data_IF_047617392634
#
_entry.id   IF_047617392634
#
_cell.length_a   1.000
_cell.length_b   1.000
_cell.length_c   1.000
_cell.angle_alpha   90.00
_cell.angle_beta   90.00
_cell.angle_gamma   90.00
#
_symmetry.space_group_name_H-M   'P 1'
#
loop_
_entity.id
_entity.type
_entity.pdbx_description
1 polymer ?
#
# COMPACT_ATOMS: atom_id res chain seq x y z
N UNK A 1 -69.41 16.35 -25.00
CA UNK A 1 -68.26 16.97 -24.35
C UNK A 1 -67.42 15.60 -23.56
N UNK A 2 -66.42 15.54 -24.30
CA UNK A 2 -65.55 13.77 -23.89
C UNK A 2 -64.53 14.43 -23.51
N UNK A 3 -63.39 14.16 -22.51
CA UNK A 3 -62.55 14.67 -22.03
C UNK A 3 -61.65 13.60 -22.30
N UNK A 4 -60.40 14.58 -22.82
CA UNK A 4 -59.24 13.63 -23.47
C UNK A 4 -58.18 13.98 -22.46
N UNK A 5 -58.17 12.22 -21.47
CA UNK A 5 -56.80 12.62 -20.72
C UNK A 5 -55.53 12.23 -21.84
N UNK A 6 -54.68 13.17 -21.18
CA UNK A 6 -53.23 12.77 -22.30
C UNK A 6 -52.47 12.19 -21.07
N UNK A 7 -52.31 11.03 -21.25
CA UNK A 7 -50.77 10.51 -20.75
C UNK A 7 -49.76 10.91 -21.12
N UNK A 8 -49.14 11.87 -19.98
CA UNK A 8 -47.43 12.36 -20.24
C UNK A 8 -46.73 11.01 -19.71
N UNK A 9 -46.44 10.12 -20.98
CA UNK A 9 -44.94 9.37 -20.37
C UNK A 9 -43.94 9.61 -20.35
N UNK A 10 -43.28 9.67 -18.77
CA UNK A 10 -42.52 9.92 -18.26
C UNK A 10 -41.15 9.41 -19.14
N UNK A 11 -40.59 9.97 -19.62
CA UNK A 11 -39.41 8.94 -20.46
C UNK A 11 -38.25 9.32 -19.14
N UNK A 12 -37.94 7.97 -17.86
CA UNK A 12 -37.10 7.97 -17.39
C UNK A 12 -35.45 8.15 -18.03
N UNK A 13 -34.94 9.59 -18.05
CA UNK A 13 -33.43 9.36 -17.64
C UNK A 13 -33.37 8.06 -17.07
N UNK A 14 -32.82 7.04 -17.27
CA UNK A 14 -31.88 6.32 -16.57
C UNK A 14 -30.51 6.76 -16.23
N UNK A 15 -30.38 7.36 -15.56
CA UNK A 15 -28.69 8.16 -15.11
C UNK A 15 -27.93 6.44 -14.91
N UNK A 16 -27.79 6.32 -15.96
CA UNK A 16 -26.00 5.33 -15.78
C UNK A 16 -25.47 6.27 -15.44
N UNK A 17 -24.84 5.61 -13.63
CA UNK A 17 -23.88 6.23 -12.80
C UNK A 17 -22.49 5.63 -13.61
N UNK A 18 -22.13 6.45 -14.47
CA UNK A 18 -20.83 6.83 -14.85
C UNK A 18 -20.08 6.50 -13.42
N UNK A 19 -18.77 5.48 -13.48
CA UNK A 19 -18.10 5.65 -12.41
C UNK A 19 -17.28 7.05 -12.78
N UNK A 20 -17.47 7.58 -11.96
CA UNK A 20 -16.57 8.68 -12.04
C UNK A 20 -15.31 8.87 -12.08
N UNK A 21 -14.75 9.57 -13.21
CA UNK A 21 -13.18 9.34 -13.53
C UNK A 21 -12.64 10.76 -12.93
N UNK A 22 -11.88 10.45 -12.12
CA UNK A 22 -10.31 10.88 -11.60
C UNK A 22 -9.57 11.85 -12.31
N UNK A 23 -9.48 12.83 -12.11
CA UNK A 23 -8.47 13.96 -13.04
C UNK A 23 -7.72 15.27 -11.98
N UNK A 24 -6.79 15.46 -12.72
CA UNK A 24 -6.15 16.36 -11.85
C UNK A 24 -4.50 16.27 -12.46
N UNK A 25 -3.64 17.02 -11.52
CA UNK A 25 -1.82 16.93 -12.30
C UNK A 25 -1.03 15.67 -11.35
N UNK A 26 0.06 15.35 -12.72
CA UNK A 26 0.83 14.42 -12.38
C UNK A 26 1.75 15.01 -12.67
N UNK A 27 3.06 14.25 -11.75
CA UNK A 27 4.27 14.34 -12.18
C UNK A 27 4.87 12.71 -12.08
N UNK A 28 6.06 12.56 -12.62
CA UNK A 28 6.32 10.99 -12.98
C UNK A 28 8.14 11.42 -12.85
N UNK A 29 8.85 11.05 -12.29
CA UNK A 29 10.37 11.40 -12.32
C UNK A 29 10.95 9.71 -11.71
N UNK A 30 12.00 10.09 -11.74
CA UNK A 30 12.67 9.26 -11.17
C UNK A 30 13.04 8.51 -9.11
N UNK A 31 12.55 7.43 -8.87
CA UNK A 31 12.35 8.03 -7.72
C UNK A 31 14.12 7.95 -6.45
N UNK A 32 14.04 9.51 -5.90
CA UNK A 32 15.14 9.75 -5.35
C UNK A 32 15.31 9.04 -4.01
N UNK A 33 14.57 8.56 -3.39
CA UNK A 33 14.76 7.91 -1.81
C UNK A 33 15.19 6.61 -1.90
N UNK A 34 16.02 6.15 -2.73
CA UNK A 34 16.81 5.25 -2.54
C UNK A 34 18.43 5.50 -3.61
N UNK A 35 19.65 6.10 -2.88
CA UNK A 35 20.96 6.66 -3.74
C UNK A 35 21.24 5.80 -4.83
N UNK A 36 20.59 4.51 -4.67
CA UNK A 36 20.84 3.69 -6.35
C UNK A 36 19.62 3.00 -6.86
N UNK A 37 18.82 2.99 -6.71
CA UNK A 37 17.23 2.13 -7.40
C UNK A 37 16.81 3.23 -8.54
N UNK A 38 17.11 3.22 -9.53
CA UNK A 38 16.81 3.84 -10.81
C UNK A 38 15.63 2.94 -11.49
N UNK A 39 15.34 1.70 -10.69
CA UNK A 39 14.19 0.86 -11.78
C UNK A 39 13.10 1.03 -11.30
N UNK A 40 12.78 2.18 -10.14
CA UNK A 40 11.08 2.72 -9.84
C UNK A 40 11.14 3.69 -10.68
N UNK A 41 9.74 4.39 -11.15
CA UNK A 41 9.26 5.91 -10.65
C UNK A 41 9.12 6.38 -9.66
N UNK A 42 9.10 7.86 -9.64
CA UNK A 42 7.82 7.87 -8.39
C UNK A 42 6.85 8.85 -8.81
N UNK A 43 5.87 8.81 -8.64
CA UNK A 43 4.49 9.06 -9.49
C UNK A 43 3.37 10.12 -7.99
N UNK A 44 3.37 11.17 -8.20
CA UNK A 44 2.65 11.98 -7.51
C UNK A 44 1.25 12.45 -8.27
N UNK A 45 0.17 12.13 -8.02
CA UNK A 45 -1.28 12.57 -8.50
C UNK A 45 -1.48 13.62 -7.61
N UNK A 46 -2.20 14.80 -7.98
CA UNK A 46 -2.85 15.52 -7.27
C UNK A 46 -4.25 15.83 -7.64
N UNK A 47 -5.08 15.85 -7.35
CA UNK A 47 -6.58 15.64 -7.60
C UNK A 47 -6.87 17.63 -7.81
N UNK A 48 -7.92 17.08 -8.83
CA UNK A 48 -8.68 18.63 -9.45
C UNK A 48 -9.80 18.96 -7.79
N UNK A 49 -10.03 17.63 -7.95
CA UNK A 49 -11.62 18.17 -7.14
C UNK A 49 -11.53 17.92 -5.28
N UNK A 50 -11.23 19.08 -5.27
CA UNK A 50 -10.44 19.47 -3.65
C UNK A 50 -12.38 19.49 -2.95
N UNK A 51 -12.28 18.82 -1.91
CA UNK A 51 -12.78 18.84 -0.94
C UNK A 51 -13.26 20.70 -0.20
N UNK A 52 -14.62 21.01 0.70
CA UNK A 52 -14.85 22.33 1.09
C UNK A 52 -13.31 22.41 1.95
N UNK A 53 -12.82 22.12 2.48
CA UNK A 53 -11.65 22.24 3.64
C UNK A 53 -10.50 22.75 2.30
N UNK A 54 -10.55 22.97 1.16
CA UNK A 54 -9.41 23.01 0.58
C UNK A 54 -8.27 21.87 0.28
N UNK A 55 -8.17 20.81 1.17
CA UNK A 55 -7.76 19.81 0.75
C UNK A 55 -7.70 18.84 0.11
N UNK A 56 -6.99 18.96 -1.37
CA UNK A 56 -6.90 18.38 -2.30
C UNK A 56 -6.07 17.16 -2.09
N UNK A 57 -6.94 15.40 -1.91
CA UNK A 57 -6.01 14.49 -1.84
C UNK A 57 -5.30 14.45 -2.60
N UNK A 58 -3.88 14.14 -2.34
CA UNK A 58 -2.47 13.84 -3.18
C UNK A 58 -2.27 12.01 -2.76
N UNK A 59 -1.81 11.58 -3.99
CA UNK A 59 -1.52 10.38 -3.64
C UNK A 59 -0.11 10.21 -4.63
N UNK A 60 0.92 10.11 -3.32
CA UNK A 60 2.40 9.53 -3.56
C UNK A 60 2.56 8.24 -3.73
N UNK A 61 3.54 7.90 -4.69
CA UNK A 61 4.24 6.85 -4.22
C UNK A 61 5.81 6.29 -5.10
N UNK A 62 6.60 6.25 -4.76
CA UNK A 62 8.13 5.89 -5.14
C UNK A 62 9.14 4.52 -5.19
N UNK A 63 7.61 3.63 -5.81
CA UNK A 63 8.10 2.06 -5.28
C UNK A 63 7.25 1.31 -7.17
N UNK A 64 7.18 2.19 -7.92
CA UNK A 64 6.31 1.92 -9.26
C UNK A 64 7.06 1.42 -9.97
N UNK A 65 7.60 -0.33 -10.70
CA UNK A 65 8.41 -0.06 -11.77
C UNK A 65 8.92 0.02 -13.00
N UNK A 66 9.03 1.07 -13.51
CA UNK A 66 9.19 0.93 -15.14
C UNK A 66 8.53 0.50 -15.76
N UNK A 67 8.40 -0.77 -15.37
CA UNK A 67 7.65 -2.09 -16.44
C UNK A 67 5.88 -2.04 -16.39
N UNK A 68 5.41 -1.22 -15.18
CA UNK A 68 4.46 -0.86 -15.17
C UNK A 68 3.87 0.02 -16.19
N UNK A 69 5.27 1.01 -16.65
CA UNK A 69 4.24 2.29 -17.29
C UNK A 69 4.58 1.83 -18.54
N UNK A 70 3.79 2.53 -19.58
CA UNK A 70 3.64 2.97 -21.24
C UNK A 70 3.99 4.12 -21.54
N UNK A 71 4.71 4.45 -22.43
CA UNK A 71 4.71 5.66 -23.08
C UNK A 71 5.51 6.80 -22.16
N UNK A 72 6.43 6.06 -21.12
CA UNK A 72 7.97 7.36 -20.23
C UNK A 72 8.25 5.87 -20.01
N UNK A 73 9.99 6.17 -19.69
CA UNK A 73 10.95 5.99 -19.51
C UNK A 73 11.98 6.86 -18.96
N UNK A 74 13.22 6.28 -18.68
CA UNK A 74 14.38 7.02 -17.87
C UNK A 74 14.74 7.99 -19.15
N UNK A 75 15.42 7.11 -20.23
CA UNK A 75 15.41 7.98 -21.30
C UNK A 75 14.53 8.58 -21.49
N UNK A 76 13.89 8.89 -21.55
CA UNK A 76 12.78 9.65 -22.32
C UNK A 76 13.09 10.59 -21.47
N UNK A 77 12.65 10.77 -20.16
CA UNK A 77 12.92 12.04 -19.36
C UNK A 77 14.27 12.52 -18.82
N UNK A 78 15.25 12.06 -19.94
CA UNK A 78 16.21 13.08 -20.18
C UNK A 78 16.27 14.01 -21.45
N UNK A 79 15.01 13.80 -21.98
CA UNK A 79 14.90 14.75 -23.13
C UNK A 79 14.02 15.94 -22.98
N UNK A 80 14.88 17.17 -22.44
CA UNK A 80 13.99 18.31 -22.49
C UNK A 80 13.01 18.84 -23.31
N UNK A 81 11.68 19.32 -22.60
CA UNK A 81 10.80 19.56 -23.56
C UNK A 81 9.71 18.54 -24.01
N UNK A 82 10.62 17.08 -24.48
CA UNK A 82 9.73 16.09 -25.09
C UNK A 82 7.79 16.33 -24.48
N UNK A 83 7.08 16.11 -25.23
CA UNK A 83 5.69 15.62 -24.68
C UNK A 83 5.55 14.15 -24.46
N UNK A 84 5.28 13.90 -23.89
CA UNK A 84 4.98 11.99 -23.54
C UNK A 84 3.60 12.04 -22.91
N UNK A 85 3.12 10.83 -23.20
CA UNK A 85 1.91 9.98 -22.84
C UNK A 85 2.35 9.42 -21.85
N UNK A 86 2.06 9.38 -20.80
CA UNK A 86 2.43 7.70 -19.91
C UNK A 86 0.87 7.09 -19.33
N UNK A 87 0.89 5.85 -19.60
CA UNK A 87 -0.08 4.96 -19.16
C UNK A 87 0.39 3.80 -18.26
N UNK A 88 -0.52 3.81 -17.38
CA UNK A 88 -1.01 2.50 -16.58
C UNK A 88 -1.88 1.75 -16.39
N UNK A 89 -2.06 0.42 -16.77
CA UNK A 89 -3.15 0.03 -16.88
C UNK A 89 -3.43 -1.73 -15.77
N UNK A 90 -4.12 -1.99 -15.00
CA UNK A 90 -4.00 -3.66 -14.39
C UNK A 90 -6.14 -3.37 -14.28
N UNK A 91 -6.30 -4.49 -13.46
CA UNK A 91 -7.54 -4.96 -12.71
C UNK A 91 -8.49 -3.30 -12.25
N UNK A 92 -7.76 -2.66 -11.64
CA UNK A 92 -8.85 -1.71 -10.75
C UNK A 92 -8.64 -0.53 -11.87
N UNK A 93 -8.39 -0.61 -12.90
CA UNK A 93 -8.60 0.82 -13.76
C UNK A 93 -6.96 0.85 -14.60
N UNK A 94 -7.24 2.12 -15.40
CA UNK A 94 -6.52 2.65 -16.43
C UNK A 94 -6.41 4.25 -15.95
N UNK A 95 -4.92 4.33 -15.58
CA UNK A 95 -4.32 5.75 -15.26
C UNK A 95 -4.10 6.30 -16.37
N UNK A 96 -3.54 7.55 -16.96
CA UNK A 96 -2.91 8.30 -17.90
C UNK A 96 -2.46 9.41 -17.49
N UNK A 97 -1.19 10.09 -17.76
CA UNK A 97 -0.16 11.13 -17.53
C UNK A 97 0.18 11.84 -18.79
N UNK A 98 -0.17 12.61 -19.22
CA UNK A 98 -0.02 13.68 -20.28
C UNK A 98 0.33 15.09 -19.93
N UNK A 99 1.76 14.90 -20.45
CA UNK A 99 2.12 16.37 -20.24
C UNK A 99 4.00 16.38 -20.69
N UNK A 100 4.84 17.73 -20.42
CA UNK A 100 5.95 18.15 -21.04
C UNK A 100 7.31 17.75 -20.01
N UNK A 101 8.55 16.96 -20.54
CA UNK A 101 9.12 16.59 -19.42
C UNK A 101 9.91 18.35 -19.32
N UNK A 102 10.45 18.53 -18.15
CA UNK A 102 11.37 19.49 -17.51
C UNK A 102 12.28 18.72 -16.65
N UNK A 103 13.04 19.17 -16.73
CA UNK A 103 14.51 18.37 -15.12
C UNK A 103 14.05 17.22 -15.23
N UNK A 104 14.12 16.29 -16.18
CA UNK A 104 13.82 14.69 -15.43
C UNK A 104 12.67 14.10 -15.24
N UNK A 105 11.71 15.61 -15.03
CA UNK A 105 10.33 15.10 -14.43
C UNK A 105 9.21 15.44 -16.10
N UNK A 106 7.98 14.01 -16.18
CA UNK A 106 7.37 14.50 -16.46
C UNK A 106 5.80 15.11 -15.70
N UNK A 107 5.62 16.28 -16.26
CA UNK A 107 4.63 16.93 -15.50
C UNK A 107 3.36 17.06 -16.39
N UNK A 108 2.25 17.00 -16.19
CA UNK A 108 1.21 17.44 -16.66
C UNK A 108 -0.54 17.09 -16.27
N UNK A 109 -1.44 16.61 -17.10
CA UNK A 109 -2.70 16.06 -16.50
C UNK A 109 -2.48 14.78 -16.77
N UNK A 110 -3.52 14.51 -15.49
CA UNK A 110 -3.86 12.58 -15.21
C UNK A 110 -5.12 13.27 -15.17
N UNK A 111 -5.43 11.23 -15.63
CA UNK A 111 -6.83 10.86 -15.69
C UNK A 111 -7.06 9.54 -15.26
N UNK A 112 -7.93 9.15 -14.35
CA UNK A 112 -8.17 7.71 -14.07
C UNK A 112 -9.65 6.96 -14.39
N UNK A 113 -9.37 6.05 -14.84
CA UNK A 113 -11.06 5.22 -15.49
C UNK A 113 -11.20 3.79 -14.59
N UNK A 114 -12.22 4.31 -13.32
CA UNK A 114 -12.29 3.09 -12.84
C UNK A 114 -13.01 1.81 -13.78
N UNK A 115 -12.45 0.75 -13.35
CA UNK A 115 -13.14 -0.90 -13.70
C UNK A 115 -14.35 -0.89 -13.16
N UNK A 116 -15.30 -0.65 -13.59
CA UNK A 116 -16.74 -1.17 -13.02
C UNK A 116 -16.76 -3.41 -12.91
N UNK A 117 -15.91 -3.87 -13.84
CA UNK A 117 -15.81 -5.37 -13.50
C UNK A 117 -14.96 -5.60 -12.56
N UNK A 118 -14.02 -4.98 -12.18
CA UNK A 118 -12.91 -5.51 -11.00
C UNK A 118 -13.95 -5.13 -9.66
N UNK A 119 -14.97 -4.01 -9.53
CA UNK A 119 -15.67 -3.72 -8.81
C UNK A 119 -16.68 -5.24 -8.28
N UNK A 120 -17.41 -5.41 -9.51
CA UNK A 120 -17.97 -6.64 -9.20
C UNK A 120 -17.73 -8.06 -8.55
N UNK A 121 -16.23 -7.92 -9.45
CA UNK A 121 -15.65 -9.20 -8.82
C UNK A 121 -14.95 -8.92 -6.96
N UNK A 122 -14.64 -7.93 -6.82
CA UNK A 122 -14.13 -7.59 -5.65
C UNK A 122 -15.60 -7.52 -4.37
N UNK A 123 -16.99 -7.37 -4.84
CA UNK A 123 -17.87 -6.79 -4.39
C UNK A 123 -18.10 -8.77 -4.11
N UNK A 124 -18.16 -9.57 -4.79
CA UNK A 124 -18.17 -10.96 -5.04
C UNK A 124 -17.49 -11.65 -3.62
N UNK A 125 -16.36 -11.23 -3.20
CA UNK A 125 -15.23 -11.40 -2.91
C UNK A 125 -15.77 -10.88 -1.13
N UNK A 126 -16.54 -9.62 -1.13
CA UNK A 126 -17.05 -9.53 -0.12
C UNK A 126 -16.44 -8.05 0.59
N UNK A 127 -16.04 -7.59 -0.54
CA UNK A 127 -15.58 -6.06 -0.66
C UNK A 127 -16.29 -4.78 -1.43
N UNK A 128 -16.93 -4.61 -0.24
CA UNK A 128 -18.09 -3.48 -0.75
C UNK A 128 -17.62 -2.29 -0.76
N UNK A 129 -18.11 -0.86 -1.42
CA UNK A 129 -17.38 0.99 -0.26
C UNK A 129 -16.62 0.71 -1.18
N UNK A 130 -15.54 -0.12 -2.33
CA UNK A 130 -14.39 1.12 -2.65
C UNK A 130 -14.68 1.68 -4.20
N UNK A 131 -14.55 3.04 -3.13
CA UNK A 131 -14.81 4.45 -4.54
C UNK A 131 -13.40 4.47 -5.71
N UNK A 132 -13.89 5.38 -6.52
CA UNK A 132 -12.99 5.66 -7.47
C UNK A 132 -11.60 6.09 -7.05
N UNK A 133 -11.45 6.45 -5.70
CA UNK A 133 -10.09 6.69 -5.35
C UNK A 133 -9.17 6.20 -4.92
N UNK A 134 -10.31 5.20 -3.81
CA UNK A 134 -9.70 3.97 -3.35
C UNK A 134 -9.14 2.85 -4.76
N UNK A 135 -9.88 2.83 -6.09
CA UNK A 135 -9.66 2.27 -6.86
C UNK A 135 -8.43 2.62 -7.67
N UNK A 136 -7.97 3.71 -7.73
CA UNK A 136 -7.25 4.73 -8.32
C UNK A 136 -5.42 4.10 -7.20
N UNK A 137 -5.91 3.73 -5.67
CA UNK A 137 -4.82 3.33 -4.99
C UNK A 137 -4.70 1.67 -4.94
N UNK A 138 -5.53 0.79 -5.64
CA UNK A 138 -5.31 -0.08 -5.76
C UNK A 138 -4.73 -0.55 -7.00
N UNK A 139 -4.69 0.15 -7.97
CA UNK A 139 -4.11 0.00 -9.28
C UNK A 139 -2.26 0.60 -8.90
N UNK A 140 -2.02 1.84 -8.05
CA UNK A 140 -0.77 2.23 -7.50
C UNK A 140 -0.09 1.42 -6.58
N UNK A 141 -0.86 0.46 -6.17
CA UNK A 141 -0.48 -1.08 -5.11
C UNK A 141 0.11 -1.86 -5.97
N UNK A 142 -1.14 -2.40 -6.97
CA UNK A 142 -1.06 -3.45 -7.91
C UNK A 142 -1.96 -4.41 -7.21
N UNK A 143 -3.02 -4.11 -6.26
CA UNK A 143 -4.19 -5.28 -6.04
C UNK A 143 -4.95 -5.58 -6.84
N UNK A 144 -4.80 -6.70 -6.92
CA UNK A 144 -5.65 -7.29 -8.05
C UNK A 144 -6.45 -8.61 -7.05
N UNK A 145 -7.55 -9.34 -7.98
CA UNK A 145 -8.44 -10.03 -7.13
C UNK A 145 -7.71 -11.26 -7.32
N UNK A 146 -6.42 -11.57 -8.16
CA UNK A 146 -5.70 -12.60 -7.48
C UNK A 146 -5.16 -12.28 -6.61
N UNK A 147 -4.32 -12.16 -6.03
CA UNK A 147 -3.55 -11.60 -4.97
C UNK A 147 -4.55 -11.22 -3.07
N UNK A 148 -5.49 -10.57 -3.95
CA UNK A 148 -6.75 -10.61 -2.56
C UNK A 148 -7.48 -11.87 -2.18
N UNK A 149 -7.46 -12.86 -3.17
CA UNK A 149 -7.71 -14.62 -3.09
C UNK A 149 -6.47 -15.23 -2.47
N UNK A 150 -5.38 -15.21 -2.95
CA UNK A 150 -4.22 -15.69 -1.83
C UNK A 150 -4.12 -15.06 -0.21
N UNK A 151 -4.59 -13.81 0.03
CA UNK A 151 -4.56 -13.59 1.14
C UNK A 151 -5.68 -13.96 1.64
N UNK A 152 -6.77 -14.15 1.49
CA UNK A 152 -8.12 -14.78 1.78
C UNK A 152 -7.66 -16.28 2.19
N UNK A 153 -6.78 -16.47 0.91
CA UNK A 153 -6.60 -18.44 1.17
C UNK A 153 -5.16 -18.69 2.14
N UNK A 154 -4.79 -18.01 2.62
CA UNK A 154 -3.72 -17.52 3.52
C UNK A 154 -4.14 -17.75 5.04
N UNK A 155 -5.96 -17.73 4.95
CA UNK A 155 -6.56 -17.60 6.56
C UNK A 155 -6.42 -16.15 7.08
N UNK A 156 -6.24 -14.98 6.19
CA UNK A 156 -6.14 -13.92 7.00
C UNK A 156 -7.65 -13.69 7.16
N UNK A 157 -7.69 -13.19 8.61
CA UNK A 157 -8.66 -12.32 9.19
C UNK A 157 -9.33 -10.77 9.36
N UNK A 158 -10.34 -10.54 9.66
CA UNK A 158 -10.84 -9.02 9.35
C UNK A 158 -10.51 -8.45 8.77
N UNK A 159 -10.47 -8.36 7.55
CA UNK A 159 -10.26 -7.88 6.10
C UNK A 159 -10.69 -6.78 5.81
N UNK A 160 -10.46 -5.74 5.43
CA UNK A 160 -10.59 -4.97 4.97
C UNK A 160 -10.34 -3.94 3.88
N UNK A 161 -10.87 -2.99 2.85
CA UNK A 161 -10.54 -2.61 1.86
C UNK A 161 -9.09 -1.35 1.87
N UNK A 162 -9.10 -1.00 3.33
CA UNK A 162 -8.00 -0.39 3.71
C UNK A 162 -6.53 -0.88 4.47
N UNK A 163 -6.97 -2.22 4.85
CA UNK A 163 -6.09 -2.93 5.34
C UNK A 163 -5.51 -3.94 4.17
N UNK A 164 -5.94 -4.12 3.17
CA UNK A 164 -5.50 -4.60 1.78
C UNK A 164 -4.38 -3.88 1.24
N UNK A 165 -5.16 -2.65 1.40
CA UNK A 165 -3.69 -1.31 1.06
C UNK A 165 -2.38 -1.22 1.79
N UNK A 166 -2.59 -1.18 2.88
CA UNK A 166 -1.25 -0.94 4.52
C UNK A 166 -0.70 -2.64 3.87
N UNK A 167 -1.53 -3.78 4.24
CA UNK A 167 -0.71 -5.07 3.43
C UNK A 167 0.17 -4.76 2.44
N UNK A 168 -0.34 -4.56 1.08
CA UNK A 168 0.08 -4.34 0.37
C UNK A 168 1.34 -3.26 0.18
N UNK A 169 1.24 -2.21 0.65
CA UNK A 169 2.18 -1.34 1.12
C UNK A 169 3.59 -1.97 1.66
N UNK A 170 3.31 -2.28 2.77
CA UNK A 170 3.94 -3.01 3.71
C UNK A 170 4.59 -4.32 3.32
N UNK A 171 4.67 -4.84 1.95
CA UNK A 171 5.03 -6.29 1.90
C UNK A 171 4.61 -7.49 2.08
N UNK A 172 2.91 -7.64 3.06
CA UNK A 172 3.06 -7.86 3.76
C UNK A 172 1.37 -9.22 2.81
N UNK A 173 2.34 -10.15 2.47
CA UNK A 173 2.38 -11.20 0.85
C UNK A 173 1.94 -12.57 1.87
N UNK A 174 1.46 -13.83 1.05
CA UNK A 174 1.08 -14.94 1.64
C UNK A 174 2.24 -15.40 2.10
N UNK A 175 3.78 -15.02 1.65
CA UNK A 175 5.19 -15.85 1.56
C UNK A 175 5.50 -15.33 2.91
N UNK A 176 5.29 -13.80 3.25
CA UNK A 176 5.56 -13.37 4.78
C UNK A 176 5.03 -14.23 6.24
N UNK A 177 3.27 -14.23 5.50
CA UNK A 177 2.41 -14.89 6.46
C UNK A 177 2.51 -16.27 6.70
N UNK A 178 3.43 -17.06 5.99
CA UNK A 178 3.46 -18.44 6.15
C UNK A 178 5.12 -18.28 6.58
N UNK A 179 6.07 -17.90 6.35
CA UNK A 179 7.35 -17.98 6.99
C UNK A 179 7.02 -17.24 8.67
N UNK A 180 6.57 -16.49 8.93
CA UNK A 180 6.36 -15.87 10.34
C UNK A 180 5.51 -17.32 10.89
N UNK A 181 4.09 -17.79 10.05
CA UNK A 181 3.98 -19.12 11.15
C UNK A 181 5.09 -20.61 11.51
N UNK A 182 6.10 -20.45 10.25
CA UNK A 182 6.84 -21.57 10.10
C UNK A 182 7.75 -20.93 11.54
N UNK A 183 7.89 -19.65 11.73
CA UNK A 183 8.86 -19.77 12.68
C UNK A 183 7.90 -19.34 13.98
N UNK A 184 7.06 -19.92 14.19
CA UNK A 184 6.35 -20.03 15.43
C UNK A 184 4.95 -19.29 15.88
N UNK A 185 4.85 -18.21 14.78
CA UNK A 185 4.22 -17.08 14.59
C UNK A 185 2.72 -17.23 13.81
N UNK A 186 1.58 -17.80 13.96
CA UNK A 186 0.51 -17.92 13.26
C UNK A 186 -0.54 -17.54 13.66
N UNK A 187 -0.25 -15.83 13.30
CA UNK A 187 -1.05 -14.92 13.39
C UNK A 187 -1.79 -14.58 12.40
N UNK A 188 -3.08 -14.53 12.03
CA UNK A 188 -4.06 -14.06 11.34
C UNK A 188 -4.51 -12.81 10.69
N UNK A 189 -4.38 -11.65 11.75
CA UNK A 189 -5.22 -11.04 11.80
C UNK A 189 -4.60 -9.83 11.40
N UNK A 190 -5.48 -9.28 9.91
CA UNK A 190 -4.49 -8.49 9.41
C UNK A 190 -4.02 -7.04 10.19
N UNK A 191 -4.56 -6.58 11.04
CA UNK A 191 -4.08 -5.71 11.25
C UNK A 191 -2.73 -5.84 12.46
N UNK A 192 -2.75 -6.78 12.98
CA UNK A 192 -1.27 -7.57 13.45
C UNK A 192 -0.19 -7.80 12.62
N UNK A 193 -0.78 -7.72 11.84
CA UNK A 193 0.40 -8.26 10.45
C UNK A 193 0.59 -7.24 10.00
N UNK A 194 0.20 -6.45 9.91
CA UNK A 194 0.55 -4.68 9.26
C UNK A 194 1.89 -3.74 10.67
N UNK A 195 0.88 -4.48 11.90
CA UNK A 195 1.63 -3.46 12.91
C UNK A 195 3.44 -4.36 12.72
N UNK A 196 3.29 -5.67 13.36
CA UNK A 196 4.43 -6.63 13.09
C UNK A 196 5.71 -6.09 11.51
N UNK A 197 5.28 -6.15 10.61
CA UNK A 197 5.70 -5.55 9.46
C UNK A 197 6.20 -4.39 9.31
N UNK A 198 5.10 -3.64 9.92
CA UNK A 198 5.89 -1.47 9.87
C UNK A 198 6.76 -1.42 11.03
N UNK A 199 6.68 -2.56 11.94
CA UNK A 199 8.08 -2.11 12.82
C UNK A 199 9.30 -3.14 12.38
N UNK A 200 9.37 -3.79 11.17
CA UNK A 200 10.67 -5.06 11.07
C UNK A 200 10.41 -5.98 11.37
N UNK A 201 9.40 -6.61 12.37
CA UNK A 201 9.53 -7.79 12.86
C UNK A 201 9.83 -8.92 11.15
N UNK A 202 10.37 -10.09 11.53
CA UNK A 202 10.55 -10.98 10.36
C UNK A 202 10.98 -12.04 10.97
N UNK A 203 10.97 -13.23 10.45
CA UNK A 203 11.21 -14.47 10.64
C UNK A 203 12.35 -14.54 10.91
N UNK A 204 13.27 -14.33 10.95
CA UNK A 204 14.80 -14.03 11.44
C UNK A 204 14.81 -13.50 12.51
N UNK A 205 14.03 -12.54 12.83
CA UNK A 205 14.38 -11.92 14.32
C UNK A 205 13.69 -12.73 15.00
N UNK A 206 12.12 -13.06 14.91
CA UNK A 206 11.44 -14.60 15.60
C UNK A 206 12.31 -15.77 15.82
N UNK A 207 13.16 -16.23 14.98
CA UNK A 207 14.11 -16.93 15.10
C UNK A 207 15.32 -17.02 15.96
N UNK A 208 15.97 -15.66 15.84
CA UNK A 208 16.48 -15.18 16.61
C UNK A 208 16.64 -14.75 18.10
N UNK A 209 15.38 -14.35 18.27
CA UNK A 209 14.75 -14.18 19.75
C UNK A 209 15.13 -15.55 20.62
N UNK A 210 14.45 -16.66 19.61
CA UNK A 210 14.54 -18.02 20.03
C UNK A 210 15.67 -18.32 20.78
N UNK A 211 16.43 -18.32 19.92
CA UNK A 211 18.11 -18.82 19.65
C UNK A 211 18.74 -18.14 20.86
N UNK A 212 18.39 -16.56 21.27
CA UNK A 212 19.19 -16.17 22.18
C UNK A 212 18.25 -16.73 23.60
N UNK A 213 17.05 -17.12 23.52
CA UNK A 213 16.59 -18.31 24.93
C UNK A 213 15.39 -17.83 25.40
N UNK A 214 14.52 -16.36 24.46
CA UNK A 214 13.42 -16.33 24.59
C UNK A 214 12.55 -16.95 23.85
N UNK A 215 11.03 -16.69 24.41
CA UNK A 215 9.89 -17.17 23.88
C UNK A 215 8.74 -16.22 23.64
N UNK A 216 9.14 -14.35 23.14
CA UNK A 216 8.10 -13.65 22.98
C UNK A 216 7.07 -14.05 21.94
N UNK A 217 6.16 -13.23 22.67
CA UNK A 217 4.97 -12.93 21.63
C UNK A 217 4.75 -12.49 20.96
N UNK A 218 3.67 -12.30 19.62
CA UNK A 218 4.00 -11.56 18.88
C UNK A 218 4.00 -10.01 19.34
N UNK A 219 3.52 -9.47 20.24
CA UNK A 219 3.28 -8.07 20.95
C UNK A 219 4.89 -7.64 20.80
N UNK A 220 5.53 -8.78 21.89
CA UNK A 220 6.63 -8.76 22.14
C UNK A 220 8.06 -8.46 21.68
N UNK A 221 7.57 -9.45 20.16
CA UNK A 221 8.41 -9.01 18.89
C UNK A 221 8.47 -7.47 18.50
N UNK A 222 7.46 -6.91 18.57
CA UNK A 222 6.79 -5.55 18.12
C UNK A 222 7.69 -4.74 19.22
N UNK A 223 8.15 -5.18 20.58
CA UNK A 223 8.39 -4.52 21.47
C UNK A 223 10.01 -4.59 20.99
N UNK A 224 10.69 -5.82 21.07
CA UNK A 224 11.85 -6.42 20.41
C UNK A 224 12.59 -5.13 19.29
N UNK A 225 11.42 -5.10 18.32
CA UNK A 225 11.85 -4.43 16.84
C UNK A 225 12.09 -2.72 17.48
N UNK A 226 10.90 -2.18 17.83
CA UNK A 226 10.62 -1.24 18.25
C UNK A 226 11.93 -0.63 19.33
N UNK A 227 12.31 -0.86 20.28
CA UNK A 227 13.39 -0.66 21.18
C UNK A 227 15.00 -1.34 20.59
N UNK A 228 14.85 -1.87 19.46
CA UNK A 228 15.87 -2.48 19.01
C UNK A 228 17.10 -3.39 20.05
N UNK A 229 15.68 -4.27 20.74
CA UNK A 229 16.30 -5.49 21.62
C UNK A 229 16.64 -6.38 20.44
N UNK A 230 18.03 -6.73 19.86
CA UNK A 230 18.62 -7.49 19.03
C UNK A 230 19.53 -8.58 20.04
N UNK A 231 20.40 -9.49 19.18
CA UNK A 231 21.44 -9.88 19.76
C UNK A 231 22.86 -9.13 20.37
N UNK A 232 23.12 -8.24 19.62
CA UNK A 232 24.52 -7.21 19.98
C UNK A 232 23.71 -6.75 21.06
N UNK A 233 22.53 -6.19 21.58
CA UNK A 233 22.55 -5.69 22.58
C UNK A 233 22.17 -6.87 24.05
N UNK A 234 21.32 -7.88 23.67
CA UNK A 234 21.39 -8.44 24.38
C UNK A 234 22.54 -9.61 25.19
N UNK A 235 23.81 -9.73 24.14
CA UNK A 235 24.86 -9.96 24.37
C UNK A 235 25.64 -9.43 25.07
N UNK A 236 25.66 -7.86 24.97
CA UNK A 236 26.19 -6.38 25.68
C UNK A 236 25.76 -6.84 27.00
N UNK A 237 24.30 -6.63 27.04
CA UNK A 237 23.72 -6.86 29.03
C UNK A 237 24.25 -8.45 29.41
N UNK A 238 24.64 -9.43 28.97
CA UNK A 238 25.41 -10.21 29.33
C UNK A 238 26.29 -10.30 29.72
N UNK A 239 27.02 -9.50 29.26
CA UNK A 239 28.90 -9.25 29.52
C UNK A 239 28.99 -8.03 30.96
N UNK A 240 27.85 -7.90 30.96
CA UNK A 240 27.84 -6.79 32.03
C UNK A 240 27.18 -7.52 33.30
N UNK A 241 27.34 -8.64 33.17
CA UNK A 241 26.84 -9.68 34.15
C UNK A 241 25.66 -10.29 34.55
N UNK A 242 24.29 -9.22 33.47
CA UNK A 242 23.02 -9.55 33.60
C UNK A 242 22.87 -10.68 32.89
N UNK A 243 22.63 -12.19 33.42
CA UNK A 243 23.13 -13.24 32.88
C UNK A 243 21.39 -13.68 33.13
N UNK A 244 20.61 -13.06 34.00
CA UNK A 244 19.29 -13.69 33.86
C UNK A 244 18.24 -12.41 34.16
N UNK A 245 18.09 -12.30 32.63
CA UNK A 245 16.88 -11.00 32.11
C UNK A 245 16.17 -11.85 31.45
N UNK A 246 14.61 -11.46 32.25
CA UNK A 246 13.70 -11.98 31.43
C UNK A 246 13.60 -10.89 30.30
N UNK A 247 13.11 -11.14 29.04
CA UNK A 247 12.50 -10.15 27.69
C UNK A 247 11.72 -8.70 28.50
N UNK A 248 10.88 -8.70 29.65
CA UNK A 248 10.64 -7.97 30.37
C UNK A 248 11.30 -6.82 30.55
N UNK A 249 12.84 -7.23 31.33
CA UNK A 249 13.64 -6.55 31.84
C UNK A 249 14.66 -6.08 31.15
N UNK A 250 14.99 -6.60 29.82
CA UNK A 250 15.33 -5.89 28.37
C UNK A 250 14.70 -4.65 28.04
N UNK A 251 12.94 -4.87 28.02
CA UNK A 251 12.52 -3.41 27.80
C UNK A 251 12.72 -2.66 28.72
N UNK A 252 12.55 -2.49 30.30
CA UNK A 252 12.86 -1.53 30.68
C UNK A 252 14.38 -1.15 30.90
N UNK A 253 15.40 -2.14 30.65
CA UNK A 253 16.47 -1.01 30.42
C UNK A 253 16.30 0.03 28.91
N UNK A 254 15.96 -0.35 28.21
CA UNK A 254 15.78 0.53 26.87
C UNK A 254 15.04 1.58 27.06
N UNK A 255 13.79 0.96 28.02
CA UNK A 255 12.76 2.68 28.43
C UNK A 255 13.50 3.79 29.35
N UNK A 256 14.18 3.13 30.02
CA UNK A 256 15.02 3.85 31.04
C UNK A 256 16.29 4.12 30.59
N UNK A 257 16.62 3.95 30.05
CA UNK A 257 18.55 4.23 29.30
C UNK A 257 19.43 3.88 29.85
N UNK A 258 19.31 2.61 30.87
CA UNK A 258 20.22 1.90 31.56
C UNK A 258 21.70 0.91 30.87
N UNK A 259 21.46 1.57 29.78
CA UNK A 259 22.26 0.49 29.21
C UNK A 259 23.90 0.93 28.63
N UNK A 260 24.26 2.30 29.26
CA UNK A 260 24.82 2.97 29.62
C UNK A 260 26.23 2.20 30.23
#
# INVERSE_FOLDING_TARGET
MKRIVAAMLFAGFAMSGYGETLSGLCMISVAHNKVQNTDTADVILRRSDCGEDGHCGTSDNSNIAWSRWIGVSLEQLQQEGVQLHARMSGEPGNLSCSGIVHEGVLAGKYEFVPNQAFLQKMSAMGFDGITPQKQEGFLLLDITTAWVKEIKDAGVTEISTSKLMGMRALHVDPDYIHAMSVAGYPESRANKLIEMKAVGVTPEKAREAKSLGFHPTEQELIQMSIFKIDRPFVERMRAKGLNDLSLAKLIQVKIFKLDD
#
